data_IF_704977443500
#
_entry.id   IF_704977443500
#
_cell.length_a   1.000
_cell.length_b   1.000
_cell.length_c   1.000
_cell.angle_alpha   90.00
_cell.angle_beta   90.00
_cell.angle_gamma   90.00
#
_symmetry.space_group_name_H-M   'P 1'
#
loop_
_entity.id
_entity.type
_entity.pdbx_description
1 polymer ?
#
# COMPACT_ATOMS: atom_id res chain seq x y z
N UNK A 1 7.84 -26.72 -2.28
CA UNK A 1 7.66 -25.37 -3.00
C UNK A 1 8.62 -24.61 -1.98
N UNK A 2 9.55 -23.72 -2.23
CA UNK A 2 10.46 -22.80 -1.27
C UNK A 2 9.87 -21.74 -0.87
N UNK A 3 10.10 -21.38 -0.24
CA UNK A 3 9.61 -19.95 0.51
C UNK A 3 10.44 -18.64 0.18
N UNK A 4 10.08 -17.66 -0.63
CA UNK A 4 10.33 -16.39 -0.71
C UNK A 4 10.84 -15.32 -0.23
N UNK A 5 11.95 -15.21 0.10
CA UNK A 5 12.39 -14.03 1.07
C UNK A 5 13.12 -13.31 0.55
N UNK A 6 12.41 -11.98 0.44
CA UNK A 6 12.99 -10.81 -0.44
C UNK A 6 14.26 -10.12 -0.98
N UNK A 7 14.84 -10.40 0.57
CA UNK A 7 16.27 -9.74 1.41
C UNK A 7 17.35 -10.70 -0.04
N UNK A 8 16.42 -11.47 0.07
CA UNK A 8 17.98 -12.91 -0.66
C UNK A 8 17.81 -12.88 -2.19
N UNK A 9 17.00 -12.36 -2.59
CA UNK A 9 16.32 -12.54 -4.00
C UNK A 9 17.16 -11.33 -4.63
N UNK A 10 18.25 -11.79 -5.23
CA UNK A 10 19.18 -11.28 -6.43
C UNK A 10 18.02 -10.82 -7.77
N UNK A 11 17.14 -11.68 -7.89
CA UNK A 11 16.37 -11.71 -9.17
C UNK A 11 15.75 -10.27 -8.98
N UNK A 12 15.02 -10.09 -7.68
CA UNK A 12 14.36 -9.02 -7.15
C UNK A 12 15.10 -7.66 -7.34
N UNK A 13 15.78 -7.91 -6.40
CA UNK A 13 16.84 -6.78 -6.45
C UNK A 13 17.21 -6.06 -8.29
N UNK A 14 17.26 -6.95 -9.15
CA UNK A 14 17.95 -7.08 -10.54
C UNK A 14 16.56 -6.37 -11.06
N UNK A 15 16.08 -7.11 -10.70
CA UNK A 15 14.80 -6.53 -11.83
C UNK A 15 14.09 -4.67 -11.10
N UNK A 16 14.03 -4.85 -9.75
CA UNK A 16 13.38 -3.32 -8.88
C UNK A 16 14.38 -2.08 -9.43
N UNK A 17 16.15 -2.81 -10.05
CA UNK A 17 16.77 -1.62 -10.20
C UNK A 17 16.41 -0.95 -12.07
N UNK A 18 15.52 -2.17 -12.74
CA UNK A 18 15.16 -1.80 -14.00
C UNK A 18 14.38 -0.54 -14.20
N UNK A 19 13.33 -0.36 -12.64
CA UNK A 19 12.32 0.14 -12.48
C UNK A 19 12.47 1.70 -12.42
N UNK A 20 13.18 2.11 -12.14
CA UNK A 20 13.70 3.62 -11.64
C UNK A 20 12.76 4.73 -12.46
N UNK A 21 12.18 4.44 -13.66
CA UNK A 21 11.48 5.35 -14.16
C UNK A 21 9.79 4.98 -14.43
N UNK A 22 9.43 4.01 -13.37
CA UNK A 22 8.17 3.09 -13.23
C UNK A 22 7.92 1.99 -14.60
N UNK A 23 6.68 1.61 -14.96
CA UNK A 23 6.89 0.46 -15.41
C UNK A 23 6.50 -1.00 -15.03
N UNK A 24 6.73 -1.74 -15.53
CA UNK A 24 6.49 -3.17 -15.24
C UNK A 24 7.91 -4.20 -16.12
N UNK A 25 8.19 -5.27 -14.81
CA UNK A 25 9.23 -5.85 -15.72
C UNK A 25 9.35 -7.48 -14.97
N UNK A 26 9.48 -8.24 -15.61
CA UNK A 26 9.83 -9.57 -15.55
C UNK A 26 10.62 -9.85 -15.14
N UNK A 27 10.93 -11.24 -14.05
CA UNK A 27 11.58 -11.82 -13.21
C UNK A 27 11.48 -13.40 -12.97
N UNK A 28 12.41 -14.17 -12.57
CA UNK A 28 12.62 -15.07 -11.70
C UNK A 28 13.23 -15.85 -10.92
N UNK A 29 12.72 -16.53 -9.48
CA UNK A 29 13.27 -16.80 -8.35
C UNK A 29 13.61 -18.40 -8.12
N UNK A 30 14.85 -18.73 -8.52
CA UNK A 30 14.19 -20.09 -7.84
C UNK A 30 12.91 -21.43 -8.69
N UNK A 31 12.82 -20.66 -9.51
CA UNK A 31 12.01 -21.40 -10.64
C UNK A 31 10.68 -20.79 -10.52
N UNK A 32 10.43 -19.92 -9.77
CA UNK A 32 9.49 -18.99 -8.86
C UNK A 32 9.36 -18.13 -10.14
N UNK A 33 8.40 -17.84 -11.12
CA UNK A 33 8.42 -16.55 -12.39
C UNK A 33 7.71 -15.33 -11.47
N UNK A 34 7.93 -13.93 -11.58
CA UNK A 34 7.20 -12.86 -11.03
C UNK A 34 7.29 -11.72 -11.57
N UNK A 35 6.03 -11.21 -11.88
CA UNK A 35 6.02 -9.89 -12.64
C UNK A 35 6.28 -8.82 -11.27
N UNK A 36 6.82 -7.48 -11.84
CA UNK A 36 6.46 -6.03 -10.85
C UNK A 36 6.17 -5.35 -11.45
N UNK A 37 5.07 -4.63 -11.16
CA UNK A 37 4.66 -3.76 -11.54
C UNK A 37 4.69 -1.64 -10.44
N UNK A 38 4.83 -0.60 -11.16
CA UNK A 38 4.81 0.18 -10.84
C UNK A 38 3.37 0.49 -10.79
N UNK A 39 2.54 0.83 -9.55
CA UNK A 39 1.16 1.15 -10.07
C UNK A 39 0.93 2.40 -10.05
N UNK A 40 1.57 3.13 -9.88
CA UNK A 40 0.75 4.48 -10.27
C UNK A 40 2.80 5.43 -10.44
N UNK A 41 2.98 5.68 -11.59
CA UNK A 41 4.29 6.17 -11.85
C UNK A 41 4.42 7.35 -12.21
N UNK A 42 5.13 8.01 -11.99
CA UNK A 42 5.19 9.85 -11.92
C UNK A 42 4.34 10.30 -10.71
N UNK A 43 3.80 9.60 -10.20
CA UNK A 43 2.81 10.69 -8.94
C UNK A 43 2.81 11.56 -8.62
N UNK A 44 4.04 12.11 -8.73
CA UNK A 44 4.04 13.98 -8.23
C UNK A 44 3.55 14.96 -9.68
N UNK A 45 4.04 14.13 -10.95
CA UNK A 45 3.38 14.93 -11.83
C UNK A 45 1.48 15.03 -12.03
N UNK A 46 1.52 13.75 -11.48
CA UNK A 46 -0.04 13.33 -11.51
C UNK A 46 -0.79 13.78 -9.99
N UNK A 47 0.09 14.22 -8.82
CA UNK A 47 -0.70 15.14 -8.04
C UNK A 47 -0.64 16.61 -8.45
N UNK A 48 0.21 17.36 -8.86
CA UNK A 48 -0.07 18.61 -9.64
C UNK A 48 -1.41 18.13 -10.74
N UNK A 49 -1.04 17.87 -11.90
CA UNK A 49 -2.34 17.92 -12.58
C UNK A 49 -3.68 17.70 -12.12
N UNK A 50 -4.03 16.61 -11.02
CA UNK A 50 -4.85 16.29 -10.71
C UNK A 50 -5.23 17.75 -9.43
N UNK A 51 -4.45 17.72 -9.43
CA UNK A 51 -4.64 19.25 -7.91
C UNK A 51 -4.10 20.63 -8.72
N UNK A 52 -4.39 20.90 -9.79
CA UNK A 52 -3.61 22.03 -10.45
C UNK A 52 -4.12 23.49 -10.47
N UNK A 53 -5.45 23.60 -9.37
CA UNK A 53 -5.78 24.60 -8.70
C UNK A 53 -5.34 25.00 -7.40
N UNK A 54 -4.79 23.76 -7.32
CA UNK A 54 -4.11 23.97 -5.71
C UNK A 54 -2.90 23.96 -5.52
N UNK A 55 -1.95 23.74 -6.60
CA UNK A 55 -0.59 23.12 -6.51
C UNK A 55 0.15 24.22 -7.52
N UNK A 56 0.56 25.36 -6.72
CA UNK A 56 1.15 26.57 -7.42
C UNK A 56 2.50 26.44 -7.79
N UNK A 57 3.39 25.50 -6.78
CA UNK A 57 4.89 25.50 -6.92
C UNK A 57 5.17 24.11 -6.96
N UNK A 58 6.63 23.54 -6.49
CA UNK A 58 7.31 22.29 -6.07
C UNK A 58 5.96 21.42 -4.99
N UNK A 59 6.45 20.56 -5.59
CA UNK A 59 5.36 19.25 -4.08
C UNK A 59 6.83 19.27 -2.51
N UNK A 60 7.44 19.26 -3.13
CA UNK A 60 8.75 19.24 -2.02
C UNK A 60 8.51 20.68 -0.79
N UNK A 61 8.52 21.42 -1.67
CA UNK A 61 8.36 22.83 -0.68
C UNK A 61 6.91 23.17 -0.14
N UNK A 62 5.95 22.50 -0.74
CA UNK A 62 4.62 22.38 -0.59
C UNK A 62 4.54 21.53 0.66
N UNK A 63 4.84 19.87 0.68
CA UNK A 63 5.06 18.83 1.40
C UNK A 63 5.53 19.73 2.90
N UNK A 64 6.78 20.02 2.69
CA UNK A 64 7.80 20.81 4.19
C UNK A 64 6.89 21.89 4.52
N UNK A 65 5.95 22.88 4.10
CA UNK A 65 5.97 24.19 4.39
C UNK A 65 4.28 23.43 5.07
N UNK A 66 3.67 22.30 5.11
CA UNK A 66 2.12 21.70 6.04
C UNK A 66 3.09 20.30 7.23
N UNK A 67 4.42 20.64 7.02
CA UNK A 67 5.08 19.57 7.81
C UNK A 67 4.72 18.17 7.83
N UNK A 68 4.37 18.00 6.31
CA UNK A 68 4.29 16.49 5.58
C UNK A 68 5.76 15.73 4.86
N UNK A 69 6.18 14.43 4.86
CA UNK A 69 6.72 14.08 4.20
C UNK A 69 6.81 14.11 2.53
N UNK A 70 7.64 14.66 1.61
CA UNK A 70 7.74 14.35 -0.14
C UNK A 70 7.19 13.15 -0.24
N UNK A 71 5.91 13.41 -0.98
CA UNK A 71 5.27 12.06 -1.80
C UNK A 71 6.55 11.55 -2.34
N UNK A 72 6.79 9.95 -2.56
CA UNK A 72 7.33 9.31 -3.76
C UNK A 72 6.89 9.93 -5.35
N UNK A 73 8.36 9.95 -5.75
CA UNK A 73 8.08 9.81 -7.39
C UNK A 73 7.73 9.03 -7.91
N UNK A 74 6.99 7.39 -7.84
CA UNK A 74 6.29 6.54 -8.34
C UNK A 74 5.66 6.19 -7.04
N UNK A 75 4.59 5.85 -7.08
CA UNK A 75 3.69 5.14 -5.86
C UNK A 75 3.20 4.14 -6.26
N UNK A 76 3.26 2.80 -4.97
CA UNK A 76 2.44 1.72 -5.12
C UNK A 76 3.03 1.16 -5.86
N UNK A 77 3.51 -0.25 -5.58
CA UNK A 77 4.82 -1.56 -6.26
C UNK A 77 3.53 -2.84 -5.99
N UNK A 78 3.35 -3.37 -7.24
CA UNK A 78 2.84 -4.49 -7.47
C UNK A 78 4.01 -5.55 -7.72
N UNK A 79 4.00 -6.63 -6.65
CA UNK A 79 4.56 -7.75 -6.98
C UNK A 79 3.82 -9.43 -7.29
N UNK A 80 3.64 -9.56 -8.35
CA UNK A 80 2.66 -10.89 -8.71
C UNK A 80 3.60 -11.68 -9.21
N UNK A 81 2.81 -13.16 -8.30
CA UNK A 81 3.59 -14.97 -8.35
C UNK A 81 2.88 -15.28 -9.42
N UNK A 82 3.57 -15.86 -10.74
CA UNK A 82 3.14 -16.88 -11.75
C UNK A 82 2.45 -18.28 -10.66
N UNK A 83 2.95 -18.85 -9.14
CA UNK A 83 2.20 -19.79 -8.78
C UNK A 83 2.16 -18.85 -6.80
N UNK A 84 1.29 -19.81 -6.81
CA UNK A 84 1.31 -19.57 -5.28
C UNK A 84 2.38 -20.00 -4.24
N UNK A 85 2.93 -18.62 -3.91
CA UNK A 85 4.29 -18.07 -3.11
C UNK A 85 4.37 -18.03 -1.91
N UNK A 86 4.56 -18.91 -0.98
CA UNK A 86 5.11 -18.61 0.31
C UNK A 86 6.16 -17.65 0.77
N UNK A 87 5.76 -16.64 1.35
CA UNK A 87 6.51 -15.57 1.63
C UNK A 87 6.84 -15.28 2.44
N UNK A 88 7.85 -14.44 3.14
CA UNK A 88 8.68 -14.45 4.66
C UNK A 88 9.22 -12.91 4.72
N UNK A 89 8.15 -12.17 4.77
CA UNK A 89 7.94 -10.89 5.03
C UNK A 89 8.46 -10.05 6.34
N UNK A 90 8.48 -10.76 7.24
CA UNK A 90 8.69 -10.18 8.54
C UNK A 90 9.71 -10.80 8.76
N UNK A 91 10.48 -10.68 10.28
CA UNK A 91 11.57 -12.14 11.39
C UNK A 91 10.47 -12.10 12.25
N UNK A 92 10.67 -13.56 13.34
CA UNK A 92 10.09 -13.30 14.47
C UNK A 92 10.11 -12.49 15.88
N UNK A 93 10.28 -11.30 15.33
CA UNK A 93 10.41 -9.83 16.41
C UNK A 93 9.55 -8.80 15.77
N UNK A 94 8.50 -9.56 14.54
CA UNK A 94 7.70 -8.61 13.60
C UNK A 94 8.79 -7.50 13.43
N UNK A 95 10.08 -7.25 12.76
CA UNK A 95 10.76 -6.77 11.89
C UNK A 95 10.67 -6.66 10.73
N UNK A 96 10.38 -5.83 10.15
CA UNK A 96 10.08 -5.94 8.74
C UNK A 96 11.15 -6.30 7.51
N UNK A 97 11.34 -7.54 6.69
CA UNK A 97 12.39 -7.34 5.98
C UNK A 97 12.85 -6.36 5.12
N UNK A 98 14.32 -6.05 5.20
CA UNK A 98 15.06 -4.98 4.79
C UNK A 98 14.97 -4.51 3.76
N UNK A 99 14.57 -5.56 2.04
CA UNK A 99 14.41 -5.27 1.04
C UNK A 99 13.08 -4.21 0.81
N UNK A 100 11.71 -4.99 1.86
CA UNK A 100 10.85 -5.14 1.53
C UNK A 100 10.39 -3.40 1.98
N UNK A 101 11.36 -3.18 3.59
CA UNK A 101 11.20 -1.54 4.04
C UNK A 101 11.60 -0.90 2.73
N UNK A 102 13.46 -0.85 2.05
CA UNK A 102 13.67 -0.01 1.34
C UNK A 102 12.92 0.05 -0.04
N UNK A 103 12.00 -0.82 -0.91
CA UNK A 103 11.10 -1.10 -1.68
C UNK A 103 10.20 0.00 -1.01
N UNK A 104 9.49 0.16 -0.29
CA UNK A 104 8.05 0.53 0.33
C UNK A 104 9.12 2.12 1.23
N UNK A 105 9.59 2.27 1.25
CA UNK A 105 10.40 3.97 0.89
C UNK A 105 10.34 4.29 -0.02
N UNK A 106 10.59 3.69 -1.01
CA UNK A 106 11.10 4.09 -2.61
C UNK A 106 9.06 4.11 -3.29
N UNK A 107 8.23 3.64 -2.92
CA UNK A 107 6.71 3.86 -3.55
C UNK A 107 5.47 4.00 -2.76
N UNK A 108 6.31 4.10 -1.23
CA UNK A 108 5.14 4.19 -0.61
C UNK A 108 4.34 2.88 -0.09
N UNK A 109 4.01 1.95 -0.53
CA UNK A 109 3.07 0.51 -0.47
C UNK A 109 3.75 -0.27 -1.23
N UNK A 110 3.46 -1.61 -0.79
CA UNK A 110 4.02 -3.01 -1.58
C UNK A 110 2.62 -3.54 -1.49
N UNK A 111 2.06 -4.65 -2.67
CA UNK A 111 1.45 -5.49 -2.81
C UNK A 111 1.85 -6.50 -3.16
N UNK A 112 1.94 -7.82 -2.70
CA UNK A 112 1.71 -9.23 -3.05
C UNK A 112 0.95 -10.25 -3.45
N UNK A 113 0.79 -10.23 -4.63
CA UNK A 113 -0.03 -11.08 -5.01
C UNK A 113 0.08 -12.57 -5.26
N UNK A 114 -0.73 -13.57 -5.33
CA UNK A 114 -0.30 -14.59 -5.39
C UNK A 114 0.44 -15.31 -4.10
N UNK A 115 0.64 -14.65 -3.08
CA UNK A 115 1.42 -14.53 -2.18
C UNK A 115 0.51 -15.08 -0.71
N UNK A 116 1.18 -15.66 0.09
CA UNK A 116 0.71 -16.68 1.20
C UNK A 116 1.97 -15.86 2.73
N UNK A 117 1.54 -15.90 3.79
CA UNK A 117 2.26 -16.33 4.84
C UNK A 117 2.60 -17.68 5.30
N UNK A 118 4.22 -17.69 5.91
CA UNK A 118 4.44 -19.20 6.16
C UNK A 118 3.09 -19.62 7.07
N UNK A 119 2.88 -20.89 7.92
CA UNK A 119 2.15 -21.56 8.81
C UNK A 119 2.16 -21.01 9.84
N UNK A 120 2.72 -20.84 10.16
CA UNK A 120 2.76 -20.42 12.11
C UNK A 120 2.28 -19.09 12.19
N UNK A 121 2.56 -17.75 11.05
CA UNK A 121 1.91 -16.47 10.86
C UNK A 121 0.48 -16.65 10.99
N UNK A 122 0.14 -17.38 9.51
CA UNK A 122 -1.22 -17.33 9.12
C UNK A 122 -2.97 -17.17 10.31
N UNK A 123 -2.24 -17.59 11.36
CA UNK A 123 -3.51 -17.27 12.96
C UNK A 123 -2.79 -16.02 13.67
N UNK A 124 -1.95 -15.84 13.13
CA UNK A 124 -1.56 -14.38 14.21
C UNK A 124 -1.70 -13.04 13.78
N UNK A 125 -2.67 -12.38 14.45
CA UNK A 125 -3.03 -11.09 14.17
C UNK A 125 -4.09 -10.65 13.97
N UNK A 126 -4.71 -9.26 14.08
CA UNK A 126 -6.53 -8.87 14.27
C UNK A 126 -6.87 -9.07 12.89
N UNK A 127 -7.99 -9.00 12.97
CA UNK A 127 -9.10 -9.12 11.97
C UNK A 127 -9.75 -7.63 11.97
N UNK A 128 -9.52 -6.96 11.10
CA UNK A 128 -10.52 -5.82 10.64
C UNK A 128 -11.35 -5.12 9.96
N UNK A 129 -12.53 -4.52 9.91
CA UNK A 129 -12.80 -3.83 8.72
C UNK A 129 -12.98 -2.51 8.85
N UNK A 130 -11.85 -1.65 8.40
CA UNK A 130 -11.60 -0.03 8.63
C UNK A 130 -12.88 0.42 8.23
N UNK A 131 -13.69 2.10 8.49
CA UNK A 131 -14.85 2.60 8.38
C UNK A 131 -14.55 3.07 6.99
N UNK A 132 -15.40 3.08 6.27
CA UNK A 132 -15.65 3.48 4.88
C UNK A 132 -14.72 4.98 4.85
N UNK A 133 -14.03 5.40 3.71
CA UNK A 133 -13.40 6.48 3.38
C UNK A 133 -13.12 7.29 4.25
N UNK A 134 -13.03 6.85 5.10
CA UNK A 134 -12.02 7.39 6.88
C UNK A 134 -10.41 7.45 6.27
N UNK A 135 -10.20 7.91 6.30
CA UNK A 135 -8.51 7.76 5.69
C UNK A 135 -7.93 8.21 6.99
N UNK A 136 -7.27 7.31 7.89
CA UNK A 136 -6.94 7.12 8.95
C UNK A 136 -4.96 6.29 8.56
N UNK A 137 -4.00 6.78 9.74
CA UNK A 137 -3.06 5.81 10.45
C UNK A 137 -3.37 5.14 11.05
N UNK A 138 -2.84 3.66 11.72
CA UNK A 138 -2.93 2.71 12.26
C UNK A 138 -1.98 2.98 13.36
N UNK A 139 -0.75 3.27 13.07
CA UNK A 139 0.36 3.75 14.23
C UNK A 139 0.88 4.97 14.14
N UNK A 140 0.74 5.74 15.22
CA UNK A 140 1.74 7.17 15.64
C UNK A 140 3.13 6.93 15.02
N UNK A 141 3.95 8.39 15.14
CA UNK A 141 5.43 8.56 15.12
C UNK A 141 5.79 8.11 16.87
N UNK A 142 5.13 7.73 17.56
CA UNK A 142 5.64 7.49 18.66
C UNK A 142 5.70 5.55 19.28
N UNK A 143 5.23 5.23 18.08
CA UNK A 143 4.90 3.60 18.08
C UNK A 143 6.08 2.87 17.37
N UNK A 144 6.63 2.07 17.80
CA UNK A 144 7.49 1.11 16.84
C UNK A 144 7.37 0.49 15.64
N UNK A 145 6.22 0.12 16.00
CA UNK A 145 5.41 -0.29 14.39
C UNK A 145 5.01 0.35 13.52
N UNK A 146 5.63 0.82 12.96
CA UNK A 146 5.78 2.08 11.75
C UNK A 146 4.93 1.75 10.64
N UNK A 147 5.31 -0.11 9.95
CA UNK A 147 4.13 -0.20 9.23
C UNK A 147 3.00 -1.13 9.21
N UNK A 148 2.05 -0.90 8.16
CA UNK A 148 0.62 -1.94 8.53
C UNK A 148 0.81 -2.91 7.65
N UNK A 149 0.66 -4.09 8.30
CA UNK A 149 0.72 -5.05 7.01
C UNK A 149 -0.87 -5.81 7.05
N UNK A 150 -1.87 -5.85 6.06
CA UNK A 150 -2.64 -6.26 5.26
C UNK A 150 -2.63 -7.69 4.73
N UNK A 151 -3.36 -8.83 4.89
CA UNK A 151 -3.46 -9.91 4.31
C UNK A 151 -5.25 -10.56 4.50
N UNK A 152 -4.90 -11.38 2.66
CA UNK A 152 -6.04 -12.45 2.50
C UNK A 152 -6.01 -13.65 2.39
N UNK A 153 -5.66 -14.27 2.84
CA UNK A 153 -5.15 -15.30 3.19
C UNK A 153 -5.99 -16.42 2.67
N UNK A 154 -5.01 -17.17 1.47
CA UNK A 154 -5.86 -17.82 0.87
C UNK A 154 -6.67 -18.79 1.10
N UNK A 155 -6.25 -19.84 2.32
CA UNK A 155 -6.52 -20.80 3.10
C UNK A 155 -7.38 -20.64 4.37
N UNK A 156 -7.60 -19.13 4.73
CA UNK A 156 -9.04 -18.94 5.62
C UNK A 156 -10.58 -19.13 4.84
N UNK A 157 -11.53 -19.93 5.81
CA UNK A 157 -12.73 -20.39 5.37
C UNK A 157 -13.00 -18.54 4.95
N UNK A 158 -13.08 -17.58 5.46
CA UNK A 158 -13.82 -16.64 5.00
C UNK A 158 -12.71 -15.54 3.98
N UNK A 159 -11.27 -15.76 4.05
CA UNK A 159 -10.80 -14.83 3.31
C UNK A 159 -10.19 -15.31 2.08
N UNK A 160 -10.53 -16.82 1.88
CA UNK A 160 -10.11 -17.08 0.49
C UNK A 160 -11.42 -16.49 -0.75
N UNK A 161 -12.25 -16.38 -0.26
CA UNK A 161 -13.28 -15.70 -1.18
C UNK A 161 -13.02 -14.24 -1.70
N UNK A 162 -13.68 -13.83 -3.01
CA UNK A 162 -13.07 -12.49 -3.09
C UNK A 162 -14.06 -11.26 -1.88
N UNK A 163 -13.27 -10.23 -2.03
CA UNK A 163 -13.62 -9.38 -0.67
C UNK A 163 -14.54 -8.55 -1.55
N UNK A 164 -15.75 -8.22 -1.48
CA UNK A 164 -16.29 -7.11 -1.99
C UNK A 164 -16.37 -5.69 -1.14
N UNK A 165 -15.01 -5.38 -0.82
CA UNK A 165 -14.53 -4.20 -0.68
C UNK A 165 -12.98 -3.53 -0.61
N UNK A 166 -12.61 -2.58 -0.84
CA UNK A 166 -11.14 -2.38 -1.58
C UNK A 166 -9.93 -1.89 0.09
N UNK A 167 -8.94 -1.65 -0.14
CA UNK A 167 -8.53 -0.44 0.61
C UNK A 167 -7.81 0.65 -0.42
N UNK A 168 -8.02 1.50 0.41
CA UNK A 168 -7.53 2.84 -0.63
C UNK A 168 -5.91 3.51 0.00
N UNK A 169 -5.37 3.57 -0.78
CA UNK A 169 -4.08 3.88 -0.18
C UNK A 169 -3.60 5.05 -0.55
N UNK A 170 -3.55 6.35 -0.21
CA UNK A 170 -2.78 7.56 -0.27
C UNK A 170 -1.81 8.21 0.38
N UNK A 171 -0.62 9.00 -0.21
CA UNK A 171 0.32 9.88 0.40
C UNK A 171 -0.56 10.78 1.21
N UNK A 172 0.09 11.04 2.36
CA UNK A 172 -0.25 12.36 3.19
C UNK A 172 -0.52 13.25 2.52
N UNK A 173 0.44 14.02 1.56
CA UNK A 173 -0.14 15.03 0.79
C UNK A 173 -1.12 15.45 0.27
N UNK A 174 -1.52 14.02 -1.05
CA UNK A 174 -2.90 13.54 -1.39
C UNK A 174 -4.36 14.22 -0.47
N UNK A 175 -3.98 13.39 0.67
CA UNK A 175 -4.63 13.76 1.56
C UNK A 175 -4.94 14.64 2.29
N UNK A 176 -3.99 15.71 2.57
CA UNK A 176 -4.07 17.23 2.66
C UNK A 176 -4.78 18.11 1.97
N UNK A 177 -4.09 17.58 -0.10
CA UNK A 177 -5.35 18.27 -0.85
C UNK A 177 -6.33 18.24 -0.84
N UNK A 178 -6.90 16.98 -0.96
CA UNK A 178 -8.11 17.18 -1.01
C UNK A 178 -8.81 17.53 0.30
N UNK A 179 -8.10 17.36 1.09
CA UNK A 179 -8.74 17.81 2.31
C UNK A 179 -8.99 20.08 1.95
N UNK A 180 -7.97 20.42 1.72
CA UNK A 180 -7.65 21.61 1.45
C UNK A 180 -9.17 21.71 0.34
N UNK A 181 -8.94 21.03 -0.65
CA UNK A 181 -9.85 21.51 -1.66
C UNK A 181 -11.47 21.84 -1.14
N UNK A 182 -11.79 20.45 -0.47
CA UNK A 182 -13.04 20.08 -0.29
C UNK A 182 -13.60 21.36 1.32
N UNK A 183 -12.66 21.94 1.82
CA UNK A 183 -12.61 22.93 2.33
C UNK A 183 -12.74 24.55 1.87
N UNK A 184 -12.48 24.12 0.61
CA UNK A 184 -12.61 25.85 -0.54
C UNK A 184 -11.55 26.92 0.46
N UNK A 185 -10.33 26.34 0.93
CA UNK A 185 -9.56 26.96 1.35
C UNK A 185 -8.20 26.25 2.17
N UNK A 186 -7.39 26.85 2.66
CA UNK A 186 -5.76 26.16 3.18
C UNK A 186 -6.65 25.16 4.57
N UNK A 187 -6.76 23.88 4.48
CA UNK A 187 -6.79 23.13 5.49
C UNK A 187 -6.08 23.44 6.70
N UNK A 188 -6.83 22.91 8.02
CA UNK A 188 -5.86 22.66 9.54
C UNK A 188 -4.92 20.90 8.34
N UNK A 189 -3.60 21.07 9.51
CA UNK A 189 -3.06 20.25 9.53
C UNK A 189 -3.78 18.73 9.40
N UNK A 190 -3.23 17.63 8.85
CA UNK A 190 -3.76 16.22 8.96
C UNK A 190 -3.89 15.82 9.88
N UNK A 191 -4.72 15.35 10.56
CA UNK A 191 -4.78 15.01 12.06
C UNK A 191 -4.02 13.31 11.79
N UNK A 192 -4.57 11.80 12.97
CA UNK A 192 -4.51 10.72 12.61
C UNK A 192 -5.69 9.93 11.61
N UNK A 193 -6.85 10.57 11.60
CA UNK A 193 -7.71 10.46 10.67
C UNK A 193 -8.58 11.58 10.30
N UNK A 194 -8.76 11.30 8.78
CA UNK A 194 -10.25 12.38 7.90
C UNK A 194 -10.76 11.70 7.48
N UNK A 195 -11.70 12.73 7.07
CA UNK A 195 -13.23 11.78 5.89
C UNK A 195 -12.95 12.91 4.72
N UNK A 196 -12.61 11.98 3.60
CA UNK A 196 -12.38 13.20 2.51
C UNK A 196 -12.64 11.96 2.00
N UNK A 197 -13.05 13.00 0.42
CA UNK A 197 -13.65 11.86 -0.78
C UNK A 197 -14.92 11.51 -1.03
N UNK A 198 -15.74 11.96 -0.14
CA UNK A 198 -17.35 11.76 -0.29
C UNK A 198 -17.80 11.94 -1.41
N UNK A 199 -17.83 13.41 -1.80
CA UNK A 199 -18.14 13.69 -2.63
C UNK A 199 -17.25 13.99 -3.92
N UNK A 200 -16.70 13.28 -5.11
CA UNK A 200 -16.27 13.92 -5.92
C UNK A 200 -14.93 12.65 -6.35
N UNK A 201 -14.44 12.85 -7.35
CA UNK A 201 -13.51 11.79 -7.92
C UNK A 201 -12.35 11.61 -6.79
N UNK A 202 -12.05 10.68 -6.92
CA UNK A 202 -11.10 9.66 -5.96
C UNK A 202 -9.63 10.03 -6.63
N UNK A 203 -9.68 9.70 -7.94
CA UNK A 203 -8.47 9.37 -8.55
C UNK A 203 -7.71 8.35 -8.48
N UNK A 204 -8.80 7.21 -8.30
CA UNK A 204 -8.28 6.47 -8.20
C UNK A 204 -7.63 5.50 -9.78
N UNK A 205 -5.94 4.69 -9.20
CA UNK A 205 -4.79 4.35 -10.15
C UNK A 205 -4.33 5.94 -10.66
N UNK A 206 -4.73 7.26 -10.11
CA UNK A 206 -3.83 8.48 -11.02
C UNK A 206 -3.23 8.95 -9.83
N UNK A 207 -3.96 9.23 -8.28
CA UNK A 207 -3.12 9.65 -7.34
C UNK A 207 -3.33 8.80 -6.45
N UNK A 208 -4.37 7.74 -6.35
CA UNK A 208 -4.24 6.66 -5.05
C UNK A 208 -4.85 5.60 -5.68
N UNK A 209 -3.61 4.57 -4.56
CA UNK A 209 -4.12 2.86 -4.96
C UNK A 209 -5.64 2.68 -4.38
N UNK A 210 -5.83 1.87 -5.55
CA UNK A 210 -6.79 0.78 -4.62
C UNK A 210 -6.69 -0.87 -5.04
N UNK A 211 -6.61 -1.57 -3.91
CA UNK A 211 -6.01 -2.75 -3.33
C UNK A 211 -7.54 -3.75 -3.32
N UNK A 212 -7.82 -3.85 -4.78
CA UNK A 212 -9.33 -4.53 -4.88
C UNK A 212 -9.69 -5.80 -3.63
N UNK A 213 -8.49 -6.37 -3.02
CA UNK A 213 -8.59 -7.90 -2.29
C UNK A 213 -9.66 -8.53 -3.32
N UNK A 214 -10.09 -8.90 -4.52
CA UNK A 214 -10.91 -9.50 -5.30
C UNK A 214 -10.55 -10.41 -6.22
N UNK A 215 -8.93 -10.77 -6.01
CA UNK A 215 -8.66 -11.82 -6.39
C UNK A 215 -9.27 -13.18 -6.41
N UNK A 216 -9.56 -13.77 -7.62
CA UNK A 216 -10.10 -15.75 -7.34
C UNK A 216 -9.49 -16.40 -6.07
N UNK A 217 -10.57 -17.23 -5.78
CA UNK A 217 -9.94 -18.35 -4.47
C UNK A 217 -8.70 -18.62 -5.19
N UNK A 218 -8.01 -19.39 -3.64
CA UNK A 218 -6.64 -19.80 -4.20
C UNK A 218 -5.67 -18.94 -4.03
N UNK A 219 -5.97 -17.61 -4.98
CA UNK A 219 -4.75 -16.30 -4.57
C UNK A 219 -5.34 -15.43 -3.51
N UNK A 220 -3.54 -15.47 -2.82
CA UNK A 220 -3.24 -14.83 -1.52
C UNK A 220 -3.04 -13.70 -1.81
N UNK A 221 -2.96 -12.83 -0.92
CA UNK A 221 -2.50 -10.98 -1.40
C UNK A 221 -2.16 -10.80 -0.12
N UNK A 222 -1.04 -9.76 -0.23
CA UNK A 222 -0.66 -8.97 0.97
C UNK A 222 -0.40 -7.51 0.69
N UNK A 223 -0.36 -6.89 1.51
CA UNK A 223 -0.33 -5.23 1.44
C UNK A 223 0.30 -4.85 2.38
N UNK A 224 1.42 -3.66 2.26
CA UNK A 224 2.64 -3.37 2.93
C UNK A 224 2.46 -1.84 3.37
N UNK A 225 2.18 -1.12 4.25
CA UNK A 225 2.34 0.27 4.08
C UNK A 225 2.82 0.84 4.97
N UNK A 226 3.55 1.98 4.87
CA UNK A 226 4.41 2.90 5.69
C UNK A 226 3.36 4.11 6.13
N UNK A 227 3.06 3.82 7.49
CA UNK A 227 2.26 5.01 8.74
C UNK A 227 2.85 6.38 8.41
N UNK A 228 4.07 6.43 8.60
CA UNK A 228 4.76 7.69 7.98
C UNK A 228 4.31 8.70 6.81
N UNK A 229 4.13 8.02 6.09
CA UNK A 229 4.09 8.68 4.66
C UNK A 229 2.82 8.40 4.05
N UNK A 230 1.39 7.40 4.34
CA UNK A 230 0.30 7.32 4.00
C UNK A 230 -0.66 7.22 4.77
N UNK A 231 -2.21 7.71 4.31
CA UNK A 231 -2.68 7.28 5.21
C UNK A 231 -4.17 5.90 3.91
N UNK A 232 -4.84 5.17 4.73
CA UNK A 232 -5.53 4.62 4.24
C UNK A 232 -6.95 4.43 4.53
N UNK A 233 -7.69 3.63 4.30
CA UNK A 233 -8.80 3.48 4.20
C UNK A 233 -9.62 2.56 3.57
N UNK A 234 -10.82 1.98 4.38
CA UNK A 234 -12.10 0.86 3.36
C UNK A 234 -12.39 1.56 2.35
N UNK A 235 -12.86 1.11 1.34
CA UNK A 235 -13.86 1.57 0.04
C UNK A 235 -14.97 0.20 0.13
N UNK A 236 -15.72 0.85 0.31
CA UNK A 236 -17.36 -0.23 0.15
C UNK A 236 -17.47 -0.32 -0.77
N UNK A 237 -18.00 -1.23 -1.55
CA UNK A 237 -18.68 -1.76 -3.16
C UNK A 237 -19.23 -3.02 -3.35
N UNK A 238 -20.51 -3.13 -3.65
CA UNK A 238 -21.50 -2.68 -2.70
C UNK A 238 -21.34 -2.68 -1.44
N UNK A 239 -20.52 -3.63 -0.88
CA UNK A 239 -20.89 -4.52 0.75
C UNK A 239 -19.40 -3.85 1.57
N UNK A 240 -19.78 -4.07 2.98
CA UNK A 240 -18.95 -4.27 3.68
C UNK A 240 -17.41 -4.65 3.33
N UNK A 241 -17.48 -5.96 3.01
CA UNK A 241 -16.82 -7.22 2.93
C UNK A 241 -16.59 -7.71 4.14
N UNK A 242 -15.84 -8.86 4.37
CA UNK A 242 -15.46 -9.20 5.54
C UNK A 242 -14.52 -8.67 6.20
N UNK A 243 -13.44 -8.91 7.25
CA UNK A 243 -12.64 -8.50 8.13
C UNK A 243 -11.05 -8.83 7.80
N UNK A 244 -10.40 -7.99 7.41
CA UNK A 244 -9.02 -8.41 6.55
C UNK A 244 -8.00 -8.55 7.87
N UNK A 245 -7.05 -9.50 7.29
CA UNK A 245 -5.66 -9.77 8.77
C UNK A 245 -4.89 -8.59 8.23
N UNK A 246 -4.73 -7.84 10.12
CA UNK A 246 -3.86 -6.74 10.05
C UNK A 246 -2.53 -7.15 11.44
N UNK A 247 -1.95 -6.60 10.87
CA UNK A 247 -0.61 -6.89 12.01
C UNK A 247 0.16 -5.18 11.93
N UNK A 248 1.14 -4.63 13.14
CA UNK A 248 1.74 -3.97 12.82
C UNK A 248 3.51 -3.93 13.03
N UNK A 249 3.75 -3.89 12.06
CA UNK A 249 5.76 -4.48 11.92
C UNK A 249 6.63 -3.03 12.38
N UNK A 250 7.61 -3.47 12.52
CA UNK A 250 9.12 -2.73 13.31
C UNK A 250 9.88 -2.02 11.67
#
# INVERSE_FOLDING_TARGET
MGTFIPSDSAALKATLKGLQGGGSSHGNQGGTSFDVETLIPGHHARIKDHYADLVTGPLDAMSRSVGLTVPQNNFGLRLAFGQPTEVEVYDRDMVLDAALREIIGEFGAVVLRNAYMPGVHRAEGQRNIFPDLSFHIDRGSNQEEQYSLFCRDPFDPQQKEPRGSSTLIASKLVCYLQKTREAGGVASPLGAQCNIFRDGDMGLGEIMIEQAWDAPVGTGEVCIVDNRTVLHASYYKPSRGYPIGVRYLK
#
